data_IF_805748086456
#
_entry.id   IF_805748086456
#
_cell.length_a   1.000
_cell.length_b   1.000
_cell.length_c   1.000
_cell.angle_alpha   90.00
_cell.angle_beta   90.00
_cell.angle_gamma   90.00
#
_symmetry.space_group_name_H-M   'P 1'
#
loop_
_entity.id
_entity.type
_entity.pdbx_description
1 polymer ?
#
# COMPACT_ATOMS: atom_id res chain seq x y z
N UNK A 1 13.46 14.49 -7.61
CA UNK A 1 13.98 14.58 -6.58
C UNK A 1 12.50 15.69 -5.32
N UNK A 2 11.96 15.06 -4.14
CA UNK A 2 10.87 15.90 -3.88
C UNK A 2 11.78 16.98 -2.87
N UNK A 3 11.25 17.86 -3.14
CA UNK A 3 11.77 18.85 -2.51
C UNK A 3 10.80 18.84 -0.90
N UNK A 4 12.03 18.87 0.04
CA UNK A 4 11.76 18.89 1.65
C UNK A 4 10.43 19.50 2.01
N UNK A 5 10.11 18.09 2.88
CA UNK A 5 8.54 18.27 3.15
C UNK A 5 8.03 18.81 4.54
N UNK A 6 8.58 19.30 5.21
CA UNK A 6 8.80 20.08 6.87
C UNK A 6 7.71 20.88 7.11
N UNK A 7 7.30 21.74 5.90
CA UNK A 7 6.72 23.34 6.60
C UNK A 7 5.53 23.81 5.22
N UNK A 8 5.25 22.11 4.68
CA UNK A 8 4.12 22.92 3.70
C UNK A 8 2.66 23.82 4.40
N UNK A 9 2.48 25.04 3.86
CA UNK A 9 1.15 25.14 4.20
C UNK A 9 0.05 24.23 3.83
N UNK A 10 -1.29 24.10 4.38
CA UNK A 10 -2.09 23.58 4.01
C UNK A 10 -3.01 23.44 2.64
N UNK A 11 -2.94 24.77 2.29
CA UNK A 11 -2.84 24.72 0.68
C UNK A 11 -2.32 23.81 -0.21
N UNK A 12 -0.94 24.04 0.28
CA UNK A 12 -0.04 23.14 -0.83
C UNK A 12 -0.60 21.91 -0.30
N UNK A 13 -0.45 21.14 0.86
CA UNK A 13 -0.44 19.79 0.93
C UNK A 13 -1.94 19.20 0.07
N UNK A 14 -3.09 20.58 0.33
CA UNK A 14 -4.49 20.19 -0.81
C UNK A 14 -4.18 19.62 -1.90
N UNK A 15 -3.19 20.57 -2.94
CA UNK A 15 -2.99 20.79 -4.54
C UNK A 15 -2.54 19.58 -4.40
N UNK A 16 -1.39 19.21 -3.75
CA UNK A 16 -0.14 17.56 -3.72
C UNK A 16 -1.50 16.76 -3.85
N UNK A 17 -2.22 16.73 -3.14
CA UNK A 17 -3.56 15.77 -3.02
C UNK A 17 -4.17 15.64 -3.68
N UNK A 18 -4.75 16.35 -4.61
CA UNK A 18 -6.03 16.63 -5.70
C UNK A 18 -4.72 16.09 -6.86
N UNK A 19 -3.56 16.42 -7.14
CA UNK A 19 -2.65 16.17 -8.13
C UNK A 19 -1.97 14.16 -8.02
N UNK A 20 -2.02 13.86 -6.35
CA UNK A 20 -1.71 12.68 -6.25
C UNK A 20 -3.19 11.60 -6.84
N UNK A 21 -4.40 12.29 -6.37
CA UNK A 21 -5.46 11.52 -6.50
C UNK A 21 -5.90 11.31 -8.31
N UNK A 22 -5.80 12.55 -8.67
CA UNK A 22 -5.98 12.62 -10.07
C UNK A 22 -5.14 11.87 -10.98
N UNK A 23 -3.80 12.12 -10.74
CA UNK A 23 -2.80 10.87 -10.89
C UNK A 23 -2.99 9.48 -11.14
N UNK A 24 -3.49 9.02 -9.67
CA UNK A 24 -3.92 7.72 -9.36
C UNK A 24 -4.86 7.33 -10.37
N UNK A 25 -5.68 7.92 -9.97
CA UNK A 25 -7.25 7.30 -11.12
C UNK A 25 -6.62 7.11 -12.66
N UNK A 26 -6.11 8.29 -13.08
CA UNK A 26 -5.57 8.20 -14.40
C UNK A 26 -4.34 6.50 -14.53
N UNK A 27 -3.46 6.74 -13.74
CA UNK A 27 -2.85 5.15 -13.81
C UNK A 27 -3.37 4.16 -13.49
N UNK A 28 -4.47 4.52 -13.10
CA UNK A 28 -5.56 2.87 -12.86
C UNK A 28 -6.21 2.54 -14.19
N UNK A 29 -6.60 3.42 -14.94
CA UNK A 29 -7.66 3.56 -15.89
C UNK A 29 -6.78 3.50 -17.45
N UNK A 30 -5.51 3.72 -17.53
CA UNK A 30 -4.33 3.78 -18.94
C UNK A 30 -3.23 3.57 -18.69
N UNK A 31 -2.87 3.00 -17.16
CA UNK A 31 -1.62 2.58 -16.90
C UNK A 31 -0.28 3.76 -16.74
N UNK A 32 0.45 3.60 -16.08
CA UNK A 32 1.65 4.94 -16.11
C UNK A 32 1.89 5.04 -17.56
N UNK A 33 2.53 4.13 -18.43
CA UNK A 33 2.86 4.81 -19.68
C UNK A 33 1.79 5.20 -20.77
N UNK A 34 0.31 4.93 -20.11
CA UNK A 34 -0.45 5.75 -21.41
C UNK A 34 -0.96 7.30 -20.69
N UNK A 35 -0.29 7.41 -19.46
CA UNK A 35 -0.76 8.70 -18.81
C UNK A 35 0.10 9.74 -19.00
N UNK A 36 -0.23 10.55 -19.86
CA UNK A 36 0.60 12.24 -19.99
C UNK A 36 0.28 12.83 -18.77
N UNK A 37 1.32 14.07 -19.03
CA UNK A 37 1.24 15.00 -18.03
C UNK A 37 -0.19 15.63 -18.01
N UNK A 38 -0.11 15.70 -19.42
CA UNK A 38 -1.22 16.88 -19.75
C UNK A 38 -2.94 16.33 -18.98
N UNK A 39 -2.76 14.63 -19.32
CA UNK A 39 -4.31 13.98 -18.59
C UNK A 39 -4.07 14.08 -17.32
N UNK A 40 -3.03 14.55 -16.74
CA UNK A 40 -3.34 14.52 -14.94
C UNK A 40 -4.00 16.15 -15.04
N UNK A 41 -3.49 16.82 -15.76
CA UNK A 41 -3.41 18.47 -15.08
C UNK A 41 -4.92 18.54 -15.89
N UNK A 42 -5.75 17.74 -16.90
CA UNK A 42 -6.75 17.60 -17.19
C UNK A 42 -8.01 17.48 -15.79
N UNK A 43 -7.46 16.07 -15.53
CA UNK A 43 -8.35 15.12 -14.95
C UNK A 43 -7.83 16.30 -13.21
N UNK A 44 -6.99 17.08 -12.66
CA UNK A 44 -7.03 17.73 -11.46
C UNK A 44 -7.43 19.00 -11.59
N UNK A 45 -8.36 19.42 -12.66
CA UNK A 45 -8.83 20.39 -13.02
C UNK A 45 -7.87 21.55 -12.86
N UNK A 46 -6.27 21.22 -13.26
CA UNK A 46 -5.25 22.47 -13.27
C UNK A 46 -4.70 22.44 -14.55
N UNK A 47 -3.69 23.38 -14.92
CA UNK A 47 -3.11 23.53 -15.68
C UNK A 47 -1.44 22.90 -15.70
N UNK A 48 -1.18 22.46 -16.79
CA UNK A 48 -0.15 21.43 -16.83
C UNK A 48 1.16 22.19 -16.29
N UNK A 49 1.56 23.93 -16.34
CA UNK A 49 2.43 24.91 -16.11
C UNK A 49 2.45 24.16 -14.28
N UNK A 50 1.05 24.24 -13.88
CA UNK A 50 0.62 24.54 -12.33
C UNK A 50 1.05 22.85 -11.74
N UNK A 51 0.84 21.81 -12.36
CA UNK A 51 1.79 20.75 -11.94
C UNK A 51 3.06 20.63 -11.80
N UNK A 52 3.53 21.54 -12.58
CA UNK A 52 5.02 21.44 -12.80
C UNK A 52 5.73 22.07 -11.71
N UNK A 53 4.91 22.92 -11.07
CA UNK A 53 5.38 23.92 -9.86
C UNK A 53 5.50 22.66 -8.11
N UNK A 54 4.74 21.52 -8.59
CA UNK A 54 4.83 20.71 -7.24
C UNK A 54 5.64 19.29 -8.25
N UNK A 55 5.64 19.00 -9.18
CA UNK A 55 6.45 17.75 -9.52
C UNK A 55 7.23 17.96 -10.91
N UNK A 56 8.39 17.74 -10.63
CA UNK A 56 9.44 17.64 -12.20
C UNK A 56 9.21 17.37 -12.98
N UNK A 57 8.21 16.20 -12.91
CA UNK A 57 8.03 14.88 -13.83
C UNK A 57 7.10 13.72 -13.40
N UNK A 58 6.31 13.01 -14.28
CA UNK A 58 5.89 12.06 -14.36
C UNK A 58 5.80 11.20 -13.16
N UNK A 59 7.51 11.01 -13.12
CA UNK A 59 8.27 9.79 -12.11
C UNK A 59 8.21 10.26 -11.10
N UNK A 60 8.26 11.59 -10.90
CA UNK A 60 7.80 12.68 -9.32
C UNK A 60 6.85 12.11 -9.07
N UNK A 61 5.68 12.05 -9.71
CA UNK A 61 4.36 11.84 -9.08
C UNK A 61 4.02 10.37 -8.62
N UNK A 62 4.73 9.89 -9.35
CA UNK A 62 4.38 8.41 -9.24
C UNK A 62 5.13 7.98 -7.97
N UNK A 63 6.58 7.78 -7.62
CA UNK A 63 7.18 8.05 -6.38
C UNK A 63 6.41 8.44 -5.41
N UNK A 64 5.58 9.81 -5.68
CA UNK A 64 5.11 10.34 -4.48
C UNK A 64 3.71 9.31 -4.14
N UNK A 65 3.23 8.74 -5.02
CA UNK A 65 2.17 8.12 -5.31
C UNK A 65 2.42 6.41 -4.01
N UNK A 66 3.68 6.00 -4.59
CA UNK A 66 3.91 5.37 -3.75
C UNK A 66 4.93 5.10 -2.39
N UNK A 67 5.38 6.81 -1.80
CA UNK A 67 5.32 7.01 -0.94
C UNK A 67 4.07 6.99 -0.15
N UNK A 68 2.87 7.70 -0.56
CA UNK A 68 1.80 7.89 -0.04
C UNK A 68 1.24 6.01 0.16
N UNK A 69 1.16 5.46 -0.61
CA UNK A 69 0.90 4.14 -0.24
C UNK A 69 1.48 3.13 0.93
N UNK A 70 2.80 3.38 0.14
CA UNK A 70 3.73 2.66 1.53
C UNK A 70 3.59 3.38 2.92
N UNK A 71 3.39 4.69 2.91
CA UNK A 71 3.31 5.56 4.64
C UNK A 71 1.95 4.89 4.86
N UNK A 72 1.19 4.75 4.26
CA UNK A 72 -0.57 4.23 4.96
C UNK A 72 0.01 2.98 5.74
N UNK A 73 0.88 2.19 4.69
CA UNK A 73 1.08 0.45 5.77
C UNK A 73 1.96 0.56 6.95
N UNK A 74 3.13 1.73 6.68
CA UNK A 74 4.00 2.29 7.86
C UNK A 74 2.93 2.82 9.02
N UNK A 75 2.12 3.71 8.71
CA UNK A 75 1.09 3.75 9.77
C UNK A 75 -0.14 2.46 10.35
N UNK A 76 -0.63 1.89 9.51
CA UNK A 76 -0.58 0.64 10.21
C UNK A 76 -0.17 0.01 10.90
N UNK A 77 1.20 -0.03 10.56
CA UNK A 77 1.61 -0.99 11.12
C UNK A 77 2.71 -0.19 12.98
N UNK A 78 2.46 0.76 12.98
CA UNK A 78 2.74 1.33 14.41
C UNK A 78 1.13 1.26 15.27
N UNK A 79 0.05 1.11 14.81
CA UNK A 79 -1.12 0.69 15.16
C UNK A 79 -1.12 -0.74 15.81
N UNK A 80 -0.86 -1.40 15.49
CA UNK A 80 -0.38 -2.57 16.10
C UNK A 80 1.07 -2.71 17.27
N UNK A 81 1.63 -1.78 16.88
CA UNK A 81 2.72 -1.83 18.07
C UNK A 81 2.23 -1.06 19.36
N UNK A 82 0.98 -0.36 19.24
CA UNK A 82 0.53 0.27 20.07
C UNK A 82 -0.26 -0.89 20.97
N UNK A 83 -1.13 -1.88 20.42
CA UNK A 83 -1.98 -3.12 20.86
C UNK A 83 -1.05 -3.71 22.29
N UNK A 84 -1.53 -3.79 23.74
CA UNK A 84 -1.40 -4.78 24.40
C UNK A 84 -0.90 -6.34 24.28
N UNK A 85 0.03 -6.66 24.40
CA UNK A 85 0.24 -7.91 24.11
C UNK A 85 -0.73 -8.91 24.34
N UNK A 86 -1.51 -9.30 24.96
CA UNK A 86 -3.07 -9.93 25.41
C UNK A 86 -3.97 -9.62 24.47
N UNK A 87 -4.26 -8.59 23.97
CA UNK A 87 -4.92 -8.12 22.89
C UNK A 87 -4.63 -8.76 21.37
N UNK A 88 -2.82 -8.48 21.38
CA UNK A 88 -2.81 -8.43 19.78
C UNK A 88 -3.02 -9.79 18.77
N UNK A 89 -2.92 -11.03 19.27
CA UNK A 89 -3.37 -12.18 18.44
C UNK A 89 -5.22 -11.98 18.30
N UNK A 90 -5.82 -11.46 19.40
CA UNK A 90 -7.39 -11.17 18.59
C UNK A 90 -7.66 -10.07 17.86
N UNK A 91 -6.62 -9.06 18.15
CA UNK A 91 -6.96 -7.82 17.29
C UNK A 91 -6.54 -8.13 15.62
N UNK A 92 -5.44 -9.19 15.27
CA UNK A 92 -4.77 -9.20 14.63
C UNK A 92 -5.99 -10.18 13.40
N UNK A 93 -6.58 -10.90 13.68
CA UNK A 93 -8.15 -11.45 13.37
C UNK A 93 -9.45 -11.21 13.42
N UNK A 94 -9.36 -10.41 13.61
CA UNK A 94 -10.32 -9.05 14.10
C UNK A 94 -10.05 -8.38 13.06
N UNK A 95 -8.98 -8.02 12.84
CA UNK A 95 -8.97 -6.63 11.49
C UNK A 95 -8.83 -7.59 10.30
N UNK A 96 -8.40 -8.82 10.11
CA UNK A 96 -8.28 -9.35 8.95
C UNK A 96 -9.40 -9.47 7.57
N UNK A 97 -10.69 -8.72 8.50
CA UNK A 97 -11.75 -8.51 7.38
C UNK A 97 -11.23 -7.25 6.71
N UNK A 98 -11.05 -6.42 7.38
CA UNK A 98 -10.54 -4.87 6.63
C UNK A 98 -9.37 -5.25 6.10
N UNK A 99 -8.18 -6.21 6.26
CA UNK A 99 -6.71 -6.61 5.31
C UNK A 99 -8.02 -7.33 4.08
N UNK A 100 -8.97 -7.91 3.92
CA UNK A 100 -9.56 -8.59 2.89
C UNK A 100 -10.25 -7.37 1.87
N UNK A 101 -10.82 -6.84 2.68
CA UNK A 101 -11.46 -5.48 2.12
C UNK A 101 -10.63 -4.40 1.18
N UNK A 102 -9.54 -4.16 1.94
CA UNK A 102 -8.53 -3.29 1.45
C UNK A 102 -7.83 -4.23 0.53
N UNK A 103 -7.38 -4.93 0.14
CA UNK A 103 -6.72 -5.68 -0.44
C UNK A 103 -8.02 -6.72 -2.08
N UNK A 104 -9.29 -6.63 -1.71
CA UNK A 104 -9.86 -7.37 -2.94
C UNK A 104 -10.43 -5.81 -3.08
N UNK A 105 -10.43 -4.45 -3.02
CA UNK A 105 -10.64 -3.43 -3.20
C UNK A 105 -10.57 -3.24 -4.77
N UNK A 106 -11.05 -2.84 -5.93
CA UNK A 106 -10.60 -3.20 -7.93
C UNK A 106 -9.65 -2.22 -7.64
N UNK A 107 -9.99 -1.20 -7.40
CA UNK A 107 -8.97 -0.09 -7.81
C UNK A 107 -7.63 -0.61 -7.09
N UNK A 108 -7.77 -0.69 -5.49
CA UNK A 108 -6.53 -0.80 -4.61
C UNK A 108 -5.44 -1.65 -5.55
N UNK A 109 -6.12 -2.76 -5.85
CA UNK A 109 -5.57 -4.29 -6.32
C UNK A 109 -5.26 -3.50 -7.82
N UNK A 110 -5.83 -2.63 -8.82
CA UNK A 110 -5.33 -2.37 -9.86
C UNK A 110 -3.93 -1.24 -9.78
N UNK A 111 -3.69 -1.18 -8.49
CA UNK A 111 -3.06 0.13 -8.76
C UNK A 111 -1.79 -0.32 -8.23
N UNK A 112 -2.16 -1.22 -6.76
CA UNK A 112 -1.04 -2.01 -6.61
C UNK A 112 -0.19 -2.58 -7.78
N UNK A 113 -1.09 -3.34 -8.18
CA UNK A 113 -0.40 -4.07 -9.52
C UNK A 113 0.47 -3.15 -10.68
N UNK A 114 0.09 -2.00 -10.88
CA UNK A 114 0.70 -0.82 -12.00
C UNK A 114 2.08 -0.62 -11.43
N UNK A 115 1.70 -0.75 -9.85
CA UNK A 115 3.02 -0.08 -9.05
C UNK A 115 4.29 -1.30 -8.85
N UNK A 116 3.61 -2.33 -8.95
CA UNK A 116 4.63 -3.08 -9.41
C UNK A 116 5.19 -3.84 -10.58
N UNK A 117 4.24 -3.28 -11.73
CA UNK A 117 4.77 -3.42 -13.06
C UNK A 117 5.92 -2.55 -13.04
N UNK A 118 5.26 -0.75 -12.84
CA UNK A 118 6.58 -0.28 -13.17
C UNK A 118 8.08 0.04 -12.46
N UNK A 119 7.45 -0.72 -11.18
CA UNK A 119 9.01 -1.47 -10.39
C UNK A 119 10.52 -2.52 -11.22
N UNK A 120 9.37 -2.97 -11.97
CA UNK A 120 10.16 -3.75 -12.84
C UNK A 120 11.17 -2.93 -14.13
N UNK A 121 10.38 -1.74 -14.26
CA UNK A 121 10.85 -0.77 -15.67
C UNK A 121 11.96 -0.02 -14.73
N UNK A 122 11.18 0.80 -13.57
CA UNK A 122 12.14 1.58 -12.97
C UNK A 122 13.14 1.40 -11.82
N UNK A 123 14.35 1.15 -11.64
CA UNK A 123 15.06 0.85 -10.51
C UNK A 123 14.80 2.06 -9.15
N UNK A 124 14.52 2.93 -9.39
CA UNK A 124 14.35 4.03 -8.47
C UNK A 124 12.95 3.44 -7.74
N UNK A 125 12.05 3.14 -8.67
CA UNK A 125 11.00 2.87 -7.72
C UNK A 125 10.85 1.20 -7.32
N UNK A 126 11.44 0.44 -7.71
CA UNK A 126 12.00 -1.38 -6.99
C UNK A 126 13.05 -0.78 -5.91
N UNK A 127 13.37 0.28 -6.04
CA UNK A 127 14.30 -0.02 -4.59
C UNK A 127 13.37 0.88 -3.49
N UNK A 128 12.40 1.69 -3.74
CA UNK A 128 11.59 2.54 -2.97
C UNK A 128 10.69 1.25 -2.83
N UNK A 129 10.39 0.54 -3.16
CA UNK A 129 9.53 -1.02 -2.67
C UNK A 129 10.25 -1.55 -2.02
N UNK A 130 11.76 -2.17 -2.05
CA UNK A 130 12.41 -3.11 -1.03
C UNK A 130 12.51 -2.16 -0.02
N UNK A 131 13.11 -1.21 -0.30
CA UNK A 131 12.91 -0.51 0.99
C UNK A 131 11.85 -0.24 2.01
N UNK A 132 10.78 0.14 1.65
CA UNK A 132 9.62 -0.07 2.30
C UNK A 132 9.29 -1.31 3.34
N UNK A 133 9.47 -2.69 2.02
CA UNK A 133 8.90 -4.10 2.52
C UNK A 133 9.87 -4.56 3.35
N UNK A 134 11.20 -4.40 3.60
CA UNK A 134 12.22 -4.27 4.64
C UNK A 134 11.50 -3.53 5.84
N UNK A 135 11.55 -2.40 5.96
CA UNK A 135 10.96 -2.02 7.15
C UNK A 135 9.89 -2.88 7.42
N UNK A 136 8.68 -2.61 7.03
CA UNK A 136 7.53 -3.59 7.38
C UNK A 136 7.61 -4.88 7.96
N UNK A 137 8.57 -5.56 7.13
CA UNK A 137 8.63 -6.86 7.28
C UNK A 137 9.33 -7.19 9.10
N UNK A 138 10.35 -6.32 8.88
CA UNK A 138 11.11 -6.57 9.99
C UNK A 138 10.41 -5.60 11.30
N UNK A 139 9.66 -4.66 11.26
CA UNK A 139 9.21 -4.63 12.20
C UNK A 139 8.05 -5.42 12.63
N UNK A 140 7.36 -6.02 11.78
CA UNK A 140 5.99 -7.35 12.07
C UNK A 140 6.61 -7.95 12.19
N UNK A 141 8.12 -8.81 11.95
CA UNK A 141 8.56 -10.14 12.49
C UNK A 141 9.31 -9.91 14.58
N UNK A 142 9.83 -8.70 14.33
CA UNK A 142 10.16 -7.92 15.78
C UNK A 142 8.42 -8.25 16.93
N UNK A 143 7.58 -7.35 16.09
CA UNK A 143 6.48 -7.60 16.97
C UNK A 143 5.66 -8.74 17.23
N UNK A 144 5.91 -9.81 16.26
CA UNK A 144 5.24 -11.73 16.54
C UNK A 144 6.21 -12.14 17.58
N UNK A 145 7.52 -11.56 17.48
CA UNK A 145 8.44 -12.59 18.25
C UNK A 145 8.40 -11.57 19.98
N UNK A 146 8.69 -10.01 20.09
CA UNK A 146 8.61 -9.94 21.03
C UNK A 146 7.79 -9.47 22.13
N UNK A 147 6.28 -9.35 21.27
CA UNK A 147 4.79 -9.67 21.67
C UNK A 147 4.30 -10.88 21.76
N UNK A 148 4.24 -12.38 20.89
CA UNK A 148 3.27 -13.28 21.07
C UNK A 148 4.21 -14.18 21.21
N UNK A 149 5.63 -14.26 21.46
CA UNK A 149 6.78 -15.38 22.14
C UNK A 149 6.86 -16.04 20.97
N UNK A 150 6.91 -15.91 19.44
CA UNK A 150 6.93 -17.13 18.58
C UNK A 150 7.70 -17.07 17.84
N UNK A 151 8.14 -18.07 17.33
CA UNK A 151 9.79 -18.56 17.02
C UNK A 151 9.23 -18.79 15.46
N UNK A 152 10.41 -18.32 14.37
CA UNK A 152 10.14 -18.75 12.93
C UNK A 152 9.56 -16.84 12.57
N UNK A 153 9.19 -16.15 13.42
CA UNK A 153 8.74 -15.15 13.13
C UNK A 153 8.26 -14.42 11.62
N UNK A 154 9.84 -14.38 10.29
CA UNK A 154 10.26 -13.93 9.37
C UNK A 154 9.48 -14.74 8.47
N UNK A 155 8.91 -16.17 8.82
CA UNK A 155 8.51 -17.05 7.95
C UNK A 155 6.77 -16.46 8.30
N UNK A 156 6.60 -16.58 9.43
CA UNK A 156 5.32 -16.46 9.83
C UNK A 156 4.66 -14.74 8.96
N UNK A 157 5.65 -14.03 8.83
CA UNK A 157 5.29 -12.76 8.37
C UNK A 157 5.39 -13.30 6.60
N UNK A 158 6.15 -13.96 6.43
CA UNK A 158 6.45 -14.03 4.88
C UNK A 158 4.91 -14.12 4.41
N UNK A 159 4.42 -15.58 5.38
CA UNK A 159 3.15 -16.15 4.84
C UNK A 159 1.63 -15.40 4.80
N UNK A 160 2.10 -14.42 5.68
CA UNK A 160 1.09 -13.08 6.02
C UNK A 160 0.85 -12.36 4.59
N UNK A 161 1.85 -12.06 4.81
CA UNK A 161 2.22 -10.98 3.36
C UNK A 161 1.54 -11.53 2.24
N UNK A 162 2.00 -12.42 1.76
CA UNK A 162 1.71 -13.71 0.83
C UNK A 162 0.16 -13.71 0.23
N UNK A 163 -0.37 -14.37 1.71
CA UNK A 163 -2.17 -14.31 1.61
C UNK A 163 -2.34 -12.96 1.29
N UNK A 164 -2.28 -11.72 1.87
CA UNK A 164 -2.78 -10.59 1.44
C UNK A 164 -2.33 -10.06 -0.07
N UNK A 165 -0.95 -10.41 -0.40
CA UNK A 165 -0.77 -9.89 -1.75
C UNK A 165 -1.51 -10.48 -2.74
N UNK A 166 -1.42 -11.59 -2.63
CA UNK A 166 -2.59 -12.36 -3.43
C UNK A 166 -3.57 -12.14 -3.60
N UNK A 167 -4.47 -11.45 -2.51
CA UNK A 167 -6.28 -11.04 -2.96
C UNK A 167 -6.11 -9.96 -4.05
N UNK A 168 -5.37 -8.89 -4.24
CA UNK A 168 -4.77 -8.38 -5.32
C UNK A 168 -5.02 -8.78 -6.93
N UNK A 169 -4.47 -10.01 -6.65
CA UNK A 169 -4.16 -11.03 -7.93
C UNK A 169 -5.75 -11.80 -8.37
N UNK A 170 -6.10 -12.51 -7.09
CA UNK A 170 -7.07 -12.84 -7.07
C UNK A 170 -8.95 -12.11 -7.70
N UNK A 171 -8.63 -10.94 -6.78
CA UNK A 171 -9.48 -10.01 -7.09
C UNK A 171 -9.95 -9.28 -8.60
N UNK A 172 -8.83 -9.12 -9.50
CA UNK A 172 -8.42 -8.95 -11.28
C UNK A 172 -8.93 -10.29 -11.45
N UNK A 173 -8.85 -11.58 -11.23
CA UNK A 173 -9.29 -12.60 -12.03
C UNK A 173 -10.76 -12.90 -11.58
N UNK A 174 -11.21 -12.88 -10.43
CA UNK A 174 -12.43 -13.41 -10.13
C UNK A 174 -13.13 -12.22 -9.40
N UNK A 175 -13.94 -11.19 -9.90
CA UNK A 175 -14.59 -10.09 -9.66
C UNK A 175 -15.28 -10.34 -8.72
N UNK A 176 -15.91 -11.43 -8.76
CA UNK A 176 -17.25 -11.83 -7.80
C UNK A 176 -16.85 -12.62 -6.60
N UNK A 177 -15.77 -12.64 -6.07
CA UNK A 177 -14.90 -13.21 -5.05
C UNK A 177 -15.78 -13.10 -3.82
N UNK A 178 -16.35 -14.12 -3.19
CA UNK A 178 -17.35 -13.99 -1.99
C UNK A 178 -16.17 -13.49 -0.48
N UNK A 179 -16.23 -12.39 -0.83
CA UNK A 179 -15.47 -11.61 0.55
C UNK A 179 -15.56 -12.19 2.37
N UNK A 180 -16.33 -12.20 2.70
CA UNK A 180 -17.26 -13.08 3.71
C UNK A 180 -17.23 -14.34 4.15
N UNK A 181 -16.74 -15.37 3.10
CA UNK A 181 -16.26 -16.89 2.58
C UNK A 181 -14.75 -16.32 3.03
N UNK A 182 -14.47 -15.59 2.30
CA UNK A 182 -12.63 -15.07 2.36
C UNK A 182 -12.25 -15.11 3.38
N UNK A 183 -12.74 -14.41 4.08
CA UNK A 183 -12.63 -12.98 5.39
C UNK A 183 -12.44 -14.48 6.23
N UNK A 184 -13.86 -15.29 6.38
CA UNK A 184 -13.47 -16.62 7.67
C UNK A 184 -12.38 -17.21 7.52
N UNK A 185 -11.61 -17.75 6.21
CA UNK A 185 -10.95 -18.97 5.81
C UNK A 185 -9.39 -17.93 6.41
N UNK A 186 -9.42 -16.62 6.09
CA UNK A 186 -8.34 -15.90 6.03
C UNK A 186 -7.77 -15.45 7.76
N UNK A 187 -8.81 -15.32 8.61
CA UNK A 187 -9.22 -15.78 9.74
C UNK A 187 -8.90 -16.90 10.47
N UNK A 188 -8.72 -18.18 9.90
CA UNK A 188 -8.55 -19.51 10.44
C UNK A 188 -6.77 -19.45 10.01
N UNK A 189 -6.59 -18.86 9.19
CA UNK A 189 -5.39 -18.99 8.57
C UNK A 189 -4.34 -18.17 9.32
N UNK A 190 -4.41 -16.86 9.70
CA UNK A 190 -4.01 -16.14 10.69
C UNK A 190 -3.49 -16.66 11.90
N UNK A 191 -4.65 -17.57 12.42
CA UNK A 191 -4.76 -17.80 14.18
C UNK A 191 -4.38 -19.34 13.79
N UNK A 192 -4.25 -19.83 12.39
CA UNK A 192 -2.70 -21.05 12.56
C UNK A 192 -1.50 -20.70 12.55
N UNK A 193 -1.28 -19.44 11.91
CA UNK A 193 -0.07 -18.85 11.73
C UNK A 193 0.77 -18.57 13.02
N UNK A 194 -0.42 -18.04 13.48
CA UNK A 194 -0.29 -17.00 15.51
C UNK A 194 0.09 -18.72 16.21
N UNK A 195 -0.36 -19.74 16.07
CA UNK A 195 -0.08 -21.26 16.94
C UNK A 195 1.24 -20.93 17.37
N UNK A 196 1.64 -21.31 18.23
CA UNK A 196 2.95 -22.40 18.80
C UNK A 196 3.26 -23.43 18.04
#
# INVERSE_FOLDING_TARGET
MMKQTDNRSPRTLARITQILDAATASFVEQGFHGTGMARIAERAEMSAGHIYHYFDSKDAIIAAIVERETGAHEAKMREFQQIPHENLKNEMVTRAGEGVRTNTDPFRSALSLEIVAEAKRNPDIAEMLRRHDVIVRTEFARLLREKLDLDHAEGRVEVLFTLFDGLAIRMLRHPDLDQAGLTRFIRQAILAILAD
#
